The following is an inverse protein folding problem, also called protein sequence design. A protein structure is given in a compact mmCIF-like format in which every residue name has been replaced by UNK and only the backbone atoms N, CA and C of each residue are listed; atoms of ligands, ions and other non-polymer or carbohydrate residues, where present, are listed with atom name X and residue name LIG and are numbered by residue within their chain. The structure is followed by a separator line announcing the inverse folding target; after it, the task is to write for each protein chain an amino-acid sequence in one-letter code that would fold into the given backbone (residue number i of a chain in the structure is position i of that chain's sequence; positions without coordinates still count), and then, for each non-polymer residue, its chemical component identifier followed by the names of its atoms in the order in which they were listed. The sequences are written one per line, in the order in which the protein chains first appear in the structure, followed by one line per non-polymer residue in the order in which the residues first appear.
data_IF_967023655721
#
_entry.id   IF_967023655721
#
_cell.length_a   1.000
_cell.length_b   1.000
_cell.length_c   1.000
_cell.angle_alpha   90.00
_cell.angle_beta   90.00
_cell.angle_gamma   90.00
#
_symmetry.space_group_name_H-M   'P 1'
#
loop_
_entity.id
_entity.type
_entity.pdbx_description
1 polymer ?
#
# COMPACT_ATOMS: atom_id res chain seq x y z
N UNK A 1 -13.33 19.18 -3.81
CA UNK A 1 -13.41 17.63 -2.62
C UNK A 1 -11.72 17.67 -2.00
N UNK A 2 -12.00 17.70 -0.75
CA UNK A 2 -10.72 17.06 -0.19
C UNK A 2 -10.91 15.47 0.33
N UNK A 3 -10.07 15.29 -0.58
CA UNK A 3 -9.50 13.75 -0.77
C UNK A 3 -8.95 13.38 0.28
N UNK A 4 -9.75 12.35 1.55
CA UNK A 4 -9.09 12.03 2.65
C UNK A 4 -7.88 11.24 2.48
N UNK A 5 -7.01 11.32 3.39
CA UNK A 5 -5.33 10.85 3.34
C UNK A 5 -5.39 9.61 3.39
N UNK A 6 -4.61 9.11 2.64
CA UNK A 6 -4.11 7.49 2.18
C UNK A 6 -4.13 7.24 4.21
N UNK A 7 -5.05 6.04 4.18
CA UNK A 7 -4.95 5.23 5.85
C UNK A 7 -5.59 3.48 5.60
N UNK A 8 -4.93 3.06 6.25
CA UNK A 8 -5.67 1.76 6.45
C UNK A 8 -7.29 1.80 6.92
N UNK A 9 -7.62 2.35 7.31
CA UNK A 9 -8.94 2.10 7.37
C UNK A 9 -9.80 2.87 6.18
N UNK A 10 -9.32 3.63 5.10
CA UNK A 10 -9.75 3.89 3.77
C UNK A 10 -9.52 3.13 2.74
N UNK A 11 -8.38 2.43 2.42
CA UNK A 11 -7.83 1.82 1.43
C UNK A 11 -7.16 0.66 2.47
N UNK A 12 -6.81 -0.90 2.81
CA UNK A 12 -6.13 -1.53 3.33
C UNK A 12 -5.40 -2.73 2.23
N UNK A 13 -6.49 -3.08 1.04
CA UNK A 13 -5.35 -3.95 -0.18
C UNK A 13 -4.81 -2.73 -1.07
N UNK A 14 -4.57 -3.71 -1.90
CA UNK A 14 -3.55 -2.82 -2.97
C UNK A 14 -4.90 -2.77 -4.21
N UNK A 15 -6.43 -4.16 -4.58
CA UNK A 15 -7.20 -3.12 -4.97
C UNK A 15 -7.84 -2.11 -4.49
N UNK A 16 -8.16 -1.85 -3.29
CA UNK A 16 -9.27 -0.65 -2.59
C UNK A 16 -7.50 0.53 -2.91
N UNK A 17 -6.71 0.45 -2.89
CA UNK A 17 -6.07 2.01 -3.26
C UNK A 17 -6.18 2.08 -4.65
N UNK A 18 -5.92 0.72 -5.52
CA UNK A 18 -6.42 1.29 -7.29
C UNK A 18 -7.48 1.70 -7.83
N UNK A 19 -8.68 1.23 -6.93
CA UNK A 19 -9.39 1.91 -7.39
C UNK A 19 -10.02 3.05 -6.84
N UNK A 20 -9.45 3.83 -5.68
CA UNK A 20 -9.51 5.21 -5.32
C UNK A 20 -8.09 5.84 -5.96
N UNK A 21 -7.78 5.36 -6.98
CA UNK A 21 -6.38 5.85 -7.48
C UNK A 21 -5.43 6.53 -6.35
N UNK A 22 -4.81 5.96 -5.87
CA UNK A 22 -3.72 6.27 -5.44
C UNK A 22 -2.39 5.96 -5.79
N UNK A 23 -1.55 6.58 -5.77
CA UNK A 23 -0.49 6.40 -5.99
C UNK A 23 1.46 6.09 -4.88
N UNK A 24 1.69 5.05 -5.24
CA UNK A 24 2.72 4.69 -4.31
C UNK A 24 4.11 4.80 -4.83
N UNK A 25 5.00 5.35 -3.77
CA UNK A 25 6.41 4.90 -3.84
C UNK A 25 7.38 4.45 -2.64
N UNK A 26 8.13 3.84 -3.18
CA UNK A 26 8.88 3.14 -1.94
C UNK A 26 10.26 3.41 -2.44
N UNK A 27 11.06 3.71 -0.89
CA UNK A 27 12.26 4.43 -0.61
C UNK A 27 13.15 3.81 0.61
N UNK A 28 14.35 2.84 -0.40
CA UNK A 28 15.32 1.94 0.45
C UNK A 28 15.90 2.71 1.53
N UNK A 29 16.23 2.38 3.24
CA UNK A 29 16.35 2.98 3.83
C UNK A 29 18.17 3.36 4.19
N UNK A 30 18.85 2.34 3.07
CA UNK A 30 20.03 2.03 3.07
C UNK A 30 20.73 2.83 2.01
N UNK A 31 20.55 2.49 0.61
CA UNK A 31 20.59 3.13 -0.61
C UNK A 31 20.25 4.48 -1.25
N UNK A 32 18.87 4.91 -0.18
CA UNK A 32 18.03 5.90 -0.72
C UNK A 32 17.64 5.78 -1.87
N UNK A 33 17.43 4.23 -2.89
CA UNK A 33 16.66 4.71 -4.31
C UNK A 33 15.25 4.58 -3.48
N UNK A 34 14.72 5.52 -5.29
CA UNK A 34 13.41 6.02 -5.02
C UNK A 34 12.24 5.32 -6.52
N UNK A 35 11.28 4.01 -5.57
CA UNK A 35 10.71 3.28 -6.40
C UNK A 35 8.96 3.96 -6.93
N UNK A 36 9.20 4.31 -7.91
CA UNK A 36 7.65 4.73 -8.58
C UNK A 36 7.10 2.93 -8.69
N UNK A 37 5.96 2.80 -7.43
CA UNK A 37 5.07 1.46 -7.14
C UNK A 37 3.96 1.75 -8.56
N UNK A 38 4.15 0.66 -9.44
CA UNK A 38 2.86 0.41 -10.26
C UNK A 38 1.75 -0.51 -9.19
N UNK A 39 0.33 0.07 -8.91
CA UNK A 39 -0.38 -0.52 -8.26
C UNK A 39 -0.78 -2.14 -9.10
N UNK A 40 -1.13 -2.00 -10.53
CA UNK A 40 -1.78 -2.69 -11.03
C UNK A 40 -0.63 -4.15 -11.39
N UNK A 41 0.85 -3.75 -11.19
CA UNK A 41 1.77 -4.75 -11.48
C UNK A 41 2.09 -5.59 -10.01
N UNK A 42 1.54 -4.53 -8.67
CA UNK A 42 1.77 -5.39 -7.70
C UNK A 42 0.42 -6.24 -7.16
N UNK A 43 -0.77 -5.74 -8.11
CA UNK A 43 -2.06 -6.66 -7.98
C UNK A 43 -1.70 -8.04 -8.42
N UNK A 44 -1.30 -8.06 -9.78
CA UNK A 44 -0.65 -9.39 -11.00
C UNK A 44 0.24 -9.93 -9.62
N UNK A 45 1.16 -9.27 -9.38
CA UNK A 45 1.66 -10.06 -8.69
C UNK A 45 1.80 -10.99 -7.12
N UNK A 46 0.87 -9.93 -6.52
CA UNK A 46 0.57 -10.50 -4.63
C UNK A 46 -0.72 -10.90 -5.16
N UNK A 47 -1.42 -10.81 -5.63
CA UNK A 47 -3.01 -10.43 -5.66
C UNK A 47 -3.99 -9.51 -5.44
N UNK A 48 -4.82 -9.35 -5.28
CA UNK A 48 -5.80 -7.81 -5.19
C UNK A 48 -5.82 -7.50 -3.51
N UNK A 49 -6.27 -8.94 -2.98
CA UNK A 49 -6.56 -8.60 -1.41
C UNK A 49 -5.44 -8.71 -0.22
N UNK A 50 -3.92 -8.78 -1.59
CA UNK A 50 -2.94 -8.51 -0.66
C UNK A 50 -2.83 -6.74 0.50
N UNK A 51 -2.09 -6.85 1.61
CA UNK A 51 -2.28 -5.75 2.60
C UNK A 51 -0.49 -5.27 2.77
N UNK A 52 -0.54 -3.96 2.45
CA UNK A 52 0.94 -3.61 1.74
C UNK A 52 1.34 -2.80 3.32
N UNK A 53 0.15 -2.71 3.68
CA UNK A 53 0.63 -1.62 5.38
C UNK A 53 1.47 -2.56 6.18
N UNK A 54 2.80 -1.96 6.73
CA UNK A 54 3.48 -2.02 7.43
C UNK A 54 4.91 -3.28 6.94
N UNK A 55 4.87 -3.38 5.70
CA UNK A 55 5.44 -4.44 4.93
C UNK A 55 6.77 -3.40 4.83
N UNK A 56 8.05 -4.38 4.74
CA UNK A 56 9.20 -3.78 4.38
C UNK A 56 9.95 -5.05 3.57
N UNK A 57 9.59 -5.05 2.68
CA UNK A 57 10.74 -5.95 1.74
C UNK A 57 11.97 -5.27 1.34
N UNK A 58 13.17 -6.57 1.13
CA UNK A 58 14.03 -6.20 1.14
C UNK A 58 14.25 -5.11 -0.37
N UNK A 59 15.32 -4.02 -0.59
CA UNK A 59 16.15 -3.64 -1.66
C UNK A 59 16.19 -4.86 -2.52
N UNK A 60 15.46 -4.21 -4.07
CA UNK A 60 16.56 -5.19 -5.21
C UNK A 60 17.94 -4.93 -5.54
N UNK A 61 17.99 -4.28 -4.85
CA UNK A 61 19.65 -3.71 -5.26
C UNK A 61 21.03 -4.16 -5.39
N UNK A 62 21.64 -4.46 -6.07
CA UNK A 62 22.27 -5.87 -5.77
C UNK A 62 23.58 -5.20 -4.71
N UNK A 63 23.74 -4.58 -4.58
CA UNK A 63 24.83 -3.81 -3.78
C UNK A 63 24.53 -3.34 -2.27
N UNK A 64 22.95 -3.70 -2.32
CA UNK A 64 22.52 -2.86 -1.24
C UNK A 64 21.90 -3.99 -0.13
N UNK A 65 23.15 -4.31 0.38
CA UNK A 65 22.59 -5.65 1.45
C UNK A 65 22.03 -5.09 2.95
N UNK A 66 21.04 -5.77 3.34
CA UNK A 66 20.26 -5.35 4.48
C UNK A 66 19.51 -4.17 4.48
N UNK A 67 19.58 -3.73 3.14
CA UNK A 67 18.30 -2.65 2.71
C UNK A 67 17.01 -3.17 3.00
N UNK A 68 16.30 -2.33 3.22
CA UNK A 68 14.91 -2.39 3.11
C UNK A 68 13.88 -0.85 2.60
N UNK A 69 12.74 -1.35 1.72
CA UNK A 69 12.14 -0.53 1.18
C UNK A 69 10.72 -0.33 2.33
N UNK A 70 10.89 1.01 2.51
CA UNK A 70 10.13 1.87 3.39
C UNK A 70 8.66 2.48 2.32
N UNK A 71 7.46 1.97 2.26
CA UNK A 71 6.07 2.91 1.21
C UNK A 71 5.48 3.68 1.68
N UNK A 72 5.25 4.93 0.85
CA UNK A 72 4.23 5.79 1.07
C UNK A 72 3.24 5.57 -0.15
N UNK A 73 2.04 6.31 0.33
CA UNK A 73 1.25 6.50 -0.70
C UNK A 73 0.75 7.66 -0.55
N UNK A 74 -0.25 8.43 -2.01
CA UNK A 74 -0.80 9.65 -1.94
C UNK A 74 -1.64 9.15 -3.13
N UNK A 75 -3.02 10.16 -2.88
CA UNK A 75 -4.05 9.92 -3.49
C UNK A 75 -4.01 11.48 -5.01
N UNK A 76 -3.99 10.70 -5.76
CA UNK A 76 -3.29 11.00 -7.18
C UNK A 76 -3.71 12.62 -7.21
N UNK A 77 -5.00 13.15 -6.75
CA UNK A 77 -5.40 15.07 -7.15
C UNK A 77 -4.64 15.40 -5.46
N UNK A 78 -3.56 15.53 -5.46
CA UNK A 78 -3.13 16.53 -4.74
C UNK A 78 -2.84 16.49 -3.07
N UNK A 79 -2.77 14.79 -2.58
CA UNK A 79 -2.71 14.48 -1.21
C UNK A 79 -1.35 14.56 -1.14
N UNK A 80 -1.21 14.77 0.59
CA UNK A 80 0.08 14.54 1.27
C UNK A 80 0.61 13.15 0.87
N UNK A 81 1.86 12.60 0.89
CA UNK A 81 2.67 11.24 0.83
C UNK A 81 2.25 10.90 2.62
N UNK A 82 1.98 10.23 2.45
CA UNK A 82 1.83 9.55 4.26
C UNK A 82 2.65 7.59 3.99
N UNK A 83 2.84 7.69 4.96
CA UNK A 83 4.09 6.23 5.17
C UNK A 83 3.58 5.28 5.39
N UNK A 84 3.19 4.62 4.72
CA UNK A 84 2.58 2.66 5.12
C UNK A 84 3.73 2.19 6.14
N UNK A 85 4.30 2.78 6.30
CA UNK A 85 5.60 1.82 7.42
C UNK A 85 5.14 1.21 8.68
N UNK A 86 3.45 1.75 9.26
CA UNK A 86 3.23 0.91 10.44
C UNK A 86 2.08 -0.33 9.61
N UNK A 87 2.01 -1.22 10.64
CA UNK A 87 0.94 -2.40 10.05
C UNK A 87 -0.22 -1.69 10.63
N UNK A 88 -1.59 -2.57 10.04
CA UNK A 88 -2.76 -2.09 10.13
C UNK A 88 -2.83 -2.26 11.07
N UNK A 89 -3.92 -1.79 12.60
CA UNK A 89 -4.24 -1.85 13.72
C UNK A 89 -5.39 -2.54 13.73
N UNK A 90 -5.93 -3.41 14.80
CA UNK A 90 -7.43 -4.31 14.39
C UNK A 90 -8.34 -3.48 14.45
N UNK A 91 -8.37 -2.68 14.40
CA UNK A 91 -10.10 -1.81 14.02
C UNK A 91 -9.74 -2.07 12.46
N UNK A 92 -8.99 -1.53 11.73
CA UNK A 92 -8.75 -1.86 10.15
C UNK A 92 -8.86 -3.13 9.48
N UNK A 93 -8.19 -3.75 10.39
CA UNK A 93 -8.87 -5.42 10.09
C UNK A 93 -10.38 -5.87 10.16
N UNK A 94 -10.51 -5.97 11.29
CA UNK A 94 -11.66 -6.31 11.21
C UNK A 94 -13.20 -5.05 10.61
N UNK A 95 -12.49 -3.69 10.20
CA UNK A 95 -13.31 -3.47 9.25
C UNK A 95 -13.45 -3.71 8.17
N UNK A 96 -12.42 -4.37 7.36
CA UNK A 96 -12.06 -5.27 6.18
C UNK A 96 -13.00 -6.05 6.33
N UNK A 97 -13.17 -7.22 7.56
CA UNK A 97 -13.24 -8.34 7.35
C UNK A 97 -14.33 -8.21 7.63
N UNK A 98 -15.26 -7.28 8.23
CA UNK A 98 -16.84 -6.84 7.84
C UNK A 98 -17.42 -6.61 6.23
N UNK A 99 -16.32 -5.94 5.63
CA UNK A 99 -16.97 -5.59 4.45
C UNK A 99 -16.38 -6.56 3.36
N UNK A 100 -15.85 -7.33 3.59
CA UNK A 100 -15.97 -8.68 2.86
C UNK A 100 -16.80 -9.41 3.30
N UNK A 101 -17.25 -9.85 4.32
CA UNK A 101 -18.71 -10.61 4.91
C UNK A 101 -19.92 -10.24 4.14
N UNK A 102 -19.93 -8.66 3.47
CA UNK A 102 -21.25 -8.01 2.46
C UNK A 102 -21.22 -8.15 1.45
N UNK A 103 -19.52 -8.29 0.77
CA UNK A 103 -19.53 -8.92 -0.68
C UNK A 103 -18.98 -10.21 -0.90
N UNK A 104 -20.07 -10.83 -1.36
CA UNK A 104 -19.83 -12.15 -2.18
C UNK A 104 -19.04 -12.03 -3.27
N UNK A 105 -17.95 -12.67 -3.41
CA UNK A 105 -16.68 -11.94 -4.47
C UNK A 105 -17.85 -12.58 -6.05
N UNK A 106 -17.27 -12.19 -6.92
CA UNK A 106 -17.74 -12.63 -8.01
C UNK A 106 -17.65 -14.35 -7.96
N UNK A 107 -18.64 -14.95 -8.49
CA UNK A 107 -18.35 -16.38 -8.15
C UNK A 107 -17.58 -16.57 -9.94
#
# INVERSE_FOLDING_TARGET
MVVAPPSAMTALTLAEMHVRRWELKAVCSCCGIKLRVSLPAMIRTYGPDAVWWGRKPACPGLECDGGSLTYAARALRGGSWVSMAQAPGDVAMAAYSKRQRTYPGPR
#
